data_IF_171684552983
#
_entry.id   IF_171684552983
#
_cell.length_a   1.000
_cell.length_b   1.000
_cell.length_c   1.000
_cell.angle_alpha   90.00
_cell.angle_beta   90.00
_cell.angle_gamma   90.00
#
_symmetry.space_group_name_H-M   'P 1'
#
loop_
_entity.id
_entity.type
_entity.pdbx_description
1 polymer ?
#
# COMPACT_ATOMS: atom_id res chain seq x y z
N UNK A 1 3.86 13.99 -5.94
CA UNK A 1 2.73 13.24 -5.23
C UNK A 1 3.51 13.32 -3.93
N UNK A 2 2.05 12.83 -2.76
CA UNK A 2 2.64 13.09 -1.19
C UNK A 2 3.62 12.21 -0.58
N UNK A 3 4.19 12.04 -0.08
CA UNK A 3 5.38 10.79 0.15
C UNK A 3 4.01 9.84 1.40
N UNK A 4 4.66 8.35 0.92
CA UNK A 4 3.52 7.51 2.05
C UNK A 4 4.20 7.23 3.25
N UNK A 5 3.03 7.66 4.34
CA UNK A 5 3.24 8.04 5.47
C UNK A 5 3.97 6.49 6.01
N UNK A 6 4.97 6.22 7.12
CA UNK A 6 5.07 4.99 7.50
C UNK A 6 3.88 3.80 8.12
N UNK A 7 4.66 2.74 8.26
CA UNK A 7 3.20 1.69 8.45
C UNK A 7 3.15 1.57 10.43
N UNK A 8 2.16 2.03 10.98
CA UNK A 8 2.09 2.34 12.21
C UNK A 8 2.01 0.80 12.81
N UNK A 9 1.18 -0.03 12.63
CA UNK A 9 0.88 -0.99 13.36
C UNK A 9 0.81 -2.28 11.86
N UNK A 10 0.86 -3.35 11.86
CA UNK A 10 0.80 -4.73 11.12
C UNK A 10 0.34 -5.28 11.72
N UNK A 11 -0.84 -5.96 11.72
CA UNK A 11 -1.99 -6.78 11.83
C UNK A 11 -1.56 -8.23 11.72
N UNK A 12 -1.88 -9.48 13.18
CA UNK A 12 -1.43 -10.97 12.27
C UNK A 12 -2.94 -11.46 12.14
N UNK A 13 -3.60 -11.76 11.78
CA UNK A 13 -5.25 -12.48 12.07
C UNK A 13 -5.29 -14.22 11.19
N UNK A 14 -5.41 -14.67 12.23
CA UNK A 14 -5.51 -16.27 12.07
C UNK A 14 -7.09 -16.75 12.41
N UNK A 15 -8.14 -16.90 10.81
CA UNK A 15 -9.11 -17.23 10.71
C UNK A 15 -9.37 -18.53 11.03
N UNK A 16 -8.38 -19.49 11.39
CA UNK A 16 -8.26 -21.20 10.87
C UNK A 16 -8.64 -21.66 11.56
N UNK A 17 -9.96 -21.43 13.33
CA UNK A 17 -10.99 -22.69 13.67
C UNK A 17 -11.41 -21.66 14.38
N UNK A 18 -13.08 -22.37 14.45
CA UNK A 18 -14.08 -21.68 15.04
C UNK A 18 -14.51 -22.14 16.90
N UNK A 19 -13.87 -22.90 17.09
CA UNK A 19 -14.37 -23.39 18.40
C UNK A 19 -13.08 -22.74 19.62
N UNK A 20 -13.37 -20.89 19.66
CA UNK A 20 -12.31 -20.52 20.93
C UNK A 20 -12.36 -18.94 20.76
N UNK A 21 -13.70 -18.24 20.42
CA UNK A 21 -13.78 -16.67 19.69
C UNK A 21 -12.87 -15.37 20.99
N UNK A 22 -12.74 -16.22 22.45
CA UNK A 22 -12.21 -15.56 23.31
C UNK A 22 -10.70 -15.86 23.86
N UNK A 23 -10.13 -16.90 23.15
CA UNK A 23 -9.20 -17.00 23.75
C UNK A 23 -8.25 -16.61 22.78
N UNK A 24 -8.70 -17.41 21.08
CA UNK A 24 -7.93 -16.50 20.17
C UNK A 24 -7.45 -15.12 20.18
N UNK A 25 -8.26 -14.47 20.70
CA UNK A 25 -8.35 -12.50 20.70
C UNK A 25 -7.07 -12.21 21.62
N UNK A 26 -6.65 -12.98 22.97
CA UNK A 26 -5.45 -12.51 23.80
C UNK A 26 -4.33 -12.96 22.99
N UNK A 27 -4.58 -14.63 22.28
CA UNK A 27 -3.54 -15.00 21.81
C UNK A 27 -2.91 -14.10 20.33
N UNK A 28 -3.76 -13.35 19.51
CA UNK A 28 -3.52 -12.72 18.45
C UNK A 28 -2.88 -12.00 18.63
N UNK A 29 -3.35 -11.06 19.97
CA UNK A 29 -2.61 -9.84 20.24
C UNK A 29 -1.19 -10.13 20.74
N UNK A 30 -0.82 -11.12 21.60
CA UNK A 30 0.72 -11.26 21.95
C UNK A 30 1.30 -11.35 20.73
N UNK A 31 0.79 -12.39 19.50
CA UNK A 31 1.22 -12.76 18.21
C UNK A 31 1.30 -11.17 17.96
N UNK A 32 0.31 -10.43 17.55
CA UNK A 32 1.07 -9.32 16.69
C UNK A 32 1.54 -8.45 16.94
N UNK A 33 1.79 -8.07 18.62
CA UNK A 33 3.24 -7.92 19.40
C UNK A 33 4.23 -7.79 19.01
N UNK A 34 4.50 -9.37 18.95
CA UNK A 34 5.90 -10.18 18.94
C UNK A 34 6.35 -9.34 17.14
N UNK A 35 5.19 -9.90 16.52
CA UNK A 35 5.71 -9.57 15.13
C UNK A 35 5.75 -8.04 14.85
N UNK A 36 5.25 -7.26 15.07
CA UNK A 36 5.06 -5.71 14.88
C UNK A 36 6.80 -5.21 15.40
N UNK A 37 7.22 -6.15 16.67
CA UNK A 37 8.42 -5.55 17.27
C UNK A 37 9.62 -6.04 16.04
N UNK A 38 9.38 -7.70 15.84
CA UNK A 38 10.04 -8.08 14.79
C UNK A 38 10.10 -7.23 13.10
N UNK A 39 9.36 -6.79 13.04
CA UNK A 39 8.59 -6.12 11.35
C UNK A 39 8.60 -4.31 11.70
N UNK A 40 9.87 -4.14 12.72
CA UNK A 40 10.03 -2.60 13.06
C UNK A 40 10.30 -1.94 11.72
N UNK A 41 11.67 -2.25 11.62
CA UNK A 41 12.20 -1.77 10.40
C UNK A 41 11.86 -1.55 8.75
N UNK A 42 11.24 -2.81 8.65
CA UNK A 42 10.11 -2.91 7.38
C UNK A 42 8.72 -1.94 7.70
N UNK A 43 8.13 -1.86 8.61
CA UNK A 43 6.79 -0.94 8.72
C UNK A 43 7.43 0.11 8.91
N UNK A 44 8.47 0.85 9.05
CA UNK A 44 9.08 2.37 8.67
C UNK A 44 9.66 2.54 7.50
N UNK A 45 9.93 1.75 6.44
CA UNK A 45 10.93 1.39 5.56
C UNK A 45 9.68 1.43 4.55
N UNK A 46 8.32 0.63 4.65
CA UNK A 46 7.26 0.61 3.85
C UNK A 46 6.81 2.06 3.03
N UNK A 47 6.60 2.62 3.36
CA UNK A 47 5.94 4.38 3.15
C UNK A 47 7.19 4.60 1.90
N UNK A 48 8.39 4.77 2.64
CA UNK A 48 9.43 5.74 1.52
C UNK A 48 9.77 4.39 0.52
N UNK A 49 9.75 3.41 0.37
CA UNK A 49 9.62 2.21 -0.40
C UNK A 49 8.42 2.51 -1.11
N UNK A 50 7.35 2.62 -1.00
CA UNK A 50 6.20 2.76 -2.16
C UNK A 50 6.07 3.80 -2.73
N UNK A 51 6.41 4.92 -1.79
CA UNK A 51 6.96 6.56 -2.73
C UNK A 51 7.76 6.05 -3.58
N UNK A 52 9.10 5.58 -3.70
CA UNK A 52 9.93 5.53 -4.51
C UNK A 52 9.72 4.57 -5.84
N UNK A 53 9.11 3.13 -5.71
CA UNK A 53 8.42 2.36 -6.28
C UNK A 53 7.28 3.04 -7.39
N UNK A 54 6.73 4.38 -6.84
CA UNK A 54 5.12 4.88 -7.63
C UNK A 54 5.42 5.75 -8.63
N UNK A 55 6.46 6.74 -7.90
CA UNK A 55 7.46 7.31 -8.51
C UNK A 55 8.36 7.05 -9.94
N UNK A 56 9.25 5.61 -9.63
CA UNK A 56 9.41 4.92 -10.78
C UNK A 56 8.07 4.43 -11.85
N UNK A 57 7.28 3.73 -11.61
CA UNK A 57 6.41 3.33 -12.15
C UNK A 57 5.19 4.33 -12.59
N UNK A 58 4.98 5.15 -12.33
CA UNK A 58 4.68 6.49 -12.79
C UNK A 58 5.42 6.94 -13.98
N UNK A 59 6.77 7.20 -13.75
CA UNK A 59 7.74 7.83 -15.08
C UNK A 59 7.52 6.62 -16.34
N UNK A 60 7.87 5.30 -15.94
CA UNK A 60 7.65 4.44 -16.59
C UNK A 60 6.16 4.41 -17.58
N UNK A 61 5.04 4.96 -16.95
CA UNK A 61 3.77 5.06 -17.56
C UNK A 61 4.00 6.96 -18.11
N UNK A 62 4.57 7.11 -18.24
CA UNK A 62 4.84 8.43 -19.05
C UNK A 62 4.41 10.09 -18.51
N UNK A 63 4.35 9.61 -17.00
CA UNK A 63 4.29 10.99 -16.23
C UNK A 63 5.34 11.60 -15.47
N UNK A 64 5.58 13.15 -14.91
CA UNK A 64 6.73 13.26 -14.39
C UNK A 64 6.35 13.48 -12.87
N UNK A 65 6.40 12.31 -12.28
CA UNK A 65 6.29 12.54 -10.73
C UNK A 65 7.34 13.17 -10.26
N UNK A 66 6.95 13.90 -9.04
CA UNK A 66 7.31 14.33 -8.21
C UNK A 66 7.31 14.21 -6.95
N UNK A 67 8.21 13.77 -5.77
CA UNK A 67 7.41 13.84 -3.83
C UNK A 67 7.60 15.08 -3.88
N UNK A 68 6.50 15.47 -3.52
CA UNK A 68 6.38 16.93 -2.41
C UNK A 68 6.97 17.08 -1.13
N UNK A 69 8.11 17.97 -0.98
CA UNK A 69 8.78 18.24 0.02
C UNK A 69 8.19 18.46 1.29
N UNK A 70 8.38 18.03 2.58
CA UNK A 70 7.91 18.60 3.96
C UNK A 70 6.08 18.46 4.00
N UNK A 71 5.80 17.74 3.17
CA UNK A 71 4.24 16.97 3.03
C UNK A 71 4.31 15.83 4.16
N UNK A 72 4.13 15.82 4.87
CA UNK A 72 4.17 14.44 5.95
C UNK A 72 2.41 13.53 5.87
N UNK A 73 2.62 12.83 4.98
CA UNK A 73 1.00 12.21 5.17
C UNK A 73 0.99 11.13 6.30
N UNK A 74 0.81 11.77 7.72
CA UNK A 74 0.02 10.97 8.61
C UNK A 74 -1.12 10.74 8.62
N UNK A 75 -1.81 11.16 8.24
CA UNK A 75 -3.22 10.78 7.66
C UNK A 75 -3.78 11.02 6.63
N UNK A 76 -5.19 10.29 6.58
CA UNK A 76 -6.21 11.08 5.20
C UNK A 76 -6.69 12.66 5.14
N UNK A 77 -6.35 13.04 6.53
CA UNK A 77 -6.78 14.27 7.36
C UNK A 77 -5.58 14.99 7.35
N UNK A 78 -4.65 14.81 7.72
CA UNK A 78 -2.96 15.83 7.51
C UNK A 78 -3.18 17.01 6.14
N UNK A 79 -3.59 17.77 6.45
CA UNK A 79 -3.83 18.64 5.36
C UNK A 79 -2.26 19.08 5.08
N UNK A 80 -2.06 18.85 3.38
CA UNK A 80 -0.89 18.99 3.17
C UNK A 80 -0.92 20.49 2.75
N UNK A 81 -0.03 21.33 2.68
CA UNK A 81 -0.06 23.02 2.43
C UNK A 81 -0.21 23.54 0.96
N UNK A 82 -1.32 23.08 0.46
CA UNK A 82 -1.98 23.12 -0.99
C UNK A 82 -1.27 24.71 -1.35
N UNK A 83 -0.90 25.30 -0.62
CA UNK A 83 -0.05 26.74 -1.28
C UNK A 83 1.43 26.57 -1.86
N UNK A 84 1.81 25.21 -1.12
CA UNK A 84 2.98 24.88 -2.03
C UNK A 84 3.32 23.84 -3.26
N UNK A 85 1.84 23.59 -3.65
CA UNK A 85 1.46 22.64 -4.91
C UNK A 85 1.73 23.72 -5.98
N UNK A 86 1.93 23.04 -7.08
CA UNK A 86 2.04 24.00 -8.17
C UNK A 86 0.90 23.98 -8.72
N UNK A 87 -0.25 24.87 -9.23
CA UNK A 87 -1.19 25.13 -9.68
C UNK A 87 -1.97 24.61 -10.53
N UNK A 88 -1.06 23.94 -11.27
CA UNK A 88 -1.67 23.29 -12.55
C UNK A 88 -1.37 21.54 -12.51
N UNK A 89 -1.01 21.02 -11.15
CA UNK A 89 -0.32 19.78 -10.85
C UNK A 89 -1.66 18.83 -10.43
N UNK A 90 -1.40 17.67 -10.95
CA UNK A 90 -2.52 16.83 -9.92
C UNK A 90 -1.72 15.96 -8.90
N UNK A 91 -2.24 15.96 -7.65
CA UNK A 91 -1.63 15.79 -6.37
C UNK A 91 -2.20 14.00 -6.15
N UNK A 92 -1.21 12.83 -6.48
CA UNK A 92 -1.19 11.70 -6.02
C UNK A 92 -1.29 11.47 -4.46
N UNK A 93 -2.18 11.07 -3.73
CA UNK A 93 -2.33 10.38 -2.49
C UNK A 93 -2.55 9.09 -2.37
N UNK A 94 -1.67 8.53 -1.02
CA UNK A 94 -1.71 6.61 -0.37
C UNK A 94 -1.92 6.92 0.32
N UNK A 95 -2.79 6.20 1.09
CA UNK A 95 -3.03 5.48 1.81
C UNK A 95 -2.62 3.54 2.41
N UNK A 96 -1.77 3.36 3.16
CA UNK A 96 -1.70 2.08 3.71
C UNK A 96 -2.86 2.12 5.22
N UNK A 97 -4.00 1.25 4.16
CA UNK A 97 -5.08 1.07 4.82
C UNK A 97 -4.98 -0.09 6.24
N UNK A 98 -4.82 -1.56 5.18
CA UNK A 98 -4.15 -2.41 6.08
C UNK A 98 -2.99 -3.43 6.12
N UNK A 99 -2.27 -3.74 6.76
CA UNK A 99 -0.96 -4.16 6.48
C UNK A 99 -0.50 -5.20 7.61
N UNK A 100 -0.18 -6.46 7.36
CA UNK A 100 0.30 -7.63 8.28
C UNK A 100 0.03 -8.78 7.20
N UNK A 101 -0.19 -10.28 8.01
CA UNK A 101 -0.20 -11.26 7.63
C UNK A 101 -1.60 -12.26 8.21
N UNK A 102 -2.30 -12.62 7.31
CA UNK A 102 -3.74 -12.82 7.32
C UNK A 102 -3.60 -14.67 7.09
N UNK A 103 -4.49 -15.42 7.60
CA UNK A 103 -4.77 -16.93 7.77
C UNK A 103 -6.16 -17.04 7.11
N UNK A 104 -6.51 -17.44 6.04
CA UNK A 104 -7.67 -17.41 6.09
C UNK A 104 -7.96 -18.82 6.64
N UNK A 105 -9.69 -18.65 6.76
CA UNK A 105 -10.46 -19.58 7.35
C UNK A 105 -10.31 -21.13 6.99
N UNK A 106 -10.15 -21.96 7.80
CA UNK A 106 -9.38 -23.32 7.16
C UNK A 106 -8.42 -23.74 6.85
N UNK A 107 -7.40 -22.35 6.51
CA UNK A 107 -6.22 -22.45 6.32
C UNK A 107 -4.87 -22.42 7.51
N UNK A 108 -3.78 -22.95 7.97
CA UNK A 108 -2.96 -22.53 8.57
C UNK A 108 -2.08 -21.45 8.18
N UNK A 109 -1.74 -21.47 6.56
CA UNK A 109 -1.25 -20.57 6.21
C UNK A 109 -1.34 -19.36 5.88
N UNK A 110 -0.34 -18.55 6.69
CA UNK A 110 -0.04 -17.10 6.78
C UNK A 110 0.21 -16.57 5.53
N UNK A 111 0.03 -15.97 4.32
CA UNK A 111 -0.39 -15.14 3.66
C UNK A 111 0.00 -13.45 3.74
N UNK A 112 0.77 -12.79 3.72
CA UNK A 112 0.84 -11.02 3.17
C UNK A 112 -0.67 -10.64 2.34
N UNK A 113 -1.37 -9.30 3.35
CA UNK A 113 -2.29 -8.43 3.08
C UNK A 113 -1.47 -7.27 3.14
N UNK A 114 -1.18 -6.46 1.81
CA UNK A 114 -1.43 -4.99 2.06
C UNK A 114 -2.63 -4.47 1.58
N UNK A 115 -3.34 -3.92 1.76
CA UNK A 115 -4.18 -2.59 1.52
C UNK A 115 -3.67 -1.33 1.09
N UNK A 116 -4.47 -0.81 -0.20
CA UNK A 116 -4.07 0.73 -0.19
C UNK A 116 -5.42 1.52 -0.91
N UNK A 117 -5.41 2.22 -0.16
CA UNK A 117 -6.22 3.49 -1.32
C UNK A 117 -5.48 4.65 -1.62
N UNK A 118 -5.47 4.92 -3.16
CA UNK A 118 -5.26 5.38 -3.87
C UNK A 118 -6.13 6.97 -4.34
N UNK A 119 -5.81 8.07 -3.92
CA UNK A 119 -6.31 9.25 -5.09
C UNK A 119 -5.46 10.34 -5.61
N UNK A 120 -5.49 10.31 -6.60
CA UNK A 120 -5.23 11.33 -7.75
C UNK A 120 -6.25 12.61 -7.92
N UNK A 121 -6.04 13.68 -7.19
CA UNK A 121 -6.89 14.92 -7.32
C UNK A 121 -6.21 15.79 -8.07
N UNK A 122 -6.88 16.76 -8.66
CA UNK A 122 -6.39 17.97 -9.58
C UNK A 122 -6.37 19.33 -8.84
N UNK A 123 -4.88 19.49 -8.47
CA UNK A 123 -4.29 20.96 -7.72
C UNK A 123 -5.48 21.82 -7.24
N UNK A 124 -6.01 22.56 -8.11
CA UNK A 124 -6.89 23.67 -8.35
C UNK A 124 -8.72 23.58 -8.31
N UNK A 125 -9.02 22.19 -8.85
CA UNK A 125 -10.62 22.22 -8.60
C UNK A 125 -10.82 20.85 -7.68
N UNK A 126 -9.64 20.70 -7.10
CA UNK A 126 -9.87 19.13 -6.18
C UNK A 126 -10.71 17.88 -7.44
N UNK A 127 -10.83 18.08 -8.19
CA UNK A 127 -11.47 16.59 -8.96
C UNK A 127 -10.62 15.87 -8.67
N UNK A 128 -11.20 14.69 -8.17
CA UNK A 128 -10.78 13.58 -8.38
C UNK A 128 -10.68 12.75 -10.17
N UNK A 129 -9.57 13.03 -10.39
CA UNK A 129 -8.85 12.02 -11.42
C UNK A 129 -9.06 10.74 -11.41
N UNK A 130 -9.01 10.13 -10.28
CA UNK A 130 -8.88 8.70 -10.23
C UNK A 130 -8.72 8.23 -8.42
N UNK A 131 -9.59 7.14 -7.90
CA UNK A 131 -9.73 6.84 -6.95
C UNK A 131 -9.91 5.51 -7.04
N UNK A 132 -9.60 4.56 -6.27
CA UNK A 132 -9.23 3.23 -6.17
C UNK A 132 -9.15 2.65 -4.85
N UNK A 133 -9.45 1.58 -4.48
CA UNK A 133 -8.19 0.63 -3.43
C UNK A 133 -7.65 -0.57 -4.02
N UNK A 134 -6.88 -0.35 -4.01
CA UNK A 134 -5.44 -2.28 -4.48
C UNK A 134 -5.49 -2.73 -3.41
N UNK A 135 -5.86 -3.98 -3.07
CA UNK A 135 -5.60 -5.34 -2.78
C UNK A 135 -4.26 -5.85 -2.88
N UNK A 136 -3.68 -6.51 -1.97
CA UNK A 136 -2.61 -7.17 -2.43
C UNK A 136 -2.74 -8.77 -1.44
N UNK A 137 -2.45 -9.62 -2.06
CA UNK A 137 -2.42 -11.04 -1.56
C UNK A 137 -3.69 -11.29 -0.67
N UNK A 138 -3.91 -11.77 0.41
CA UNK A 138 -5.24 -12.00 1.48
C UNK A 138 -6.35 -11.80 1.01
N UNK A 139 -6.69 -10.28 0.36
CA UNK A 139 -7.67 -9.65 0.27
C UNK A 139 -7.77 -9.76 -1.28
N UNK A 140 -6.59 -10.14 -2.15
CA UNK A 140 -6.62 -10.50 -3.67
C UNK A 140 -8.07 -11.31 -3.88
N UNK A 141 -8.88 -11.25 -3.54
CA UNK A 141 -10.27 -12.53 -3.79
C UNK A 141 -10.31 -12.50 -5.35
N UNK A 142 -10.58 -11.66 -5.94
CA UNK A 142 -11.03 -11.62 -7.80
C UNK A 142 -9.63 -11.43 -8.48
N UNK A 143 -8.52 -12.41 -9.69
CA UNK A 143 -7.17 -12.22 -10.46
C UNK A 143 -7.82 -11.61 -11.29
N UNK A 144 -9.57 -11.07 -11.62
CA UNK A 144 -9.09 -10.37 -12.77
C UNK A 144 -9.84 -8.70 -12.76
N UNK A 145 -9.63 -8.91 -11.37
CA UNK A 145 -10.26 -7.29 -11.56
C UNK A 145 -8.89 -6.15 -11.38
N UNK A 146 -9.36 -5.26 -11.57
CA UNK A 146 -7.80 -4.21 -12.07
C UNK A 146 -7.72 -3.79 -10.55
N UNK A 147 -8.27 -4.04 -9.18
CA UNK A 147 -8.40 -3.82 -7.83
C UNK A 147 -7.07 -5.03 -6.89
N UNK A 148 -7.61 -5.84 -7.85
CA UNK A 148 -6.40 -7.08 -7.29
C UNK A 148 -5.08 -7.11 -7.27
N UNK A 149 -4.59 -7.59 -6.54
CA UNK A 149 -3.18 -7.99 -6.90
C UNK A 149 -2.63 -9.43 -5.76
N UNK A 150 -2.51 -10.77 -6.38
CA UNK A 150 -2.37 -11.60 -6.06
C UNK A 150 -1.38 -11.96 -5.36
N UNK A 151 -0.80 -12.26 -3.77
CA UNK A 151 0.28 -12.57 -3.88
C UNK A 151 1.14 -13.43 -4.12
N UNK A 152 2.42 -13.20 -4.45
CA UNK A 152 3.17 -14.44 -4.84
C UNK A 152 3.25 -15.54 -4.52
N UNK A 153 2.92 -16.81 -5.02
CA UNK A 153 2.56 -18.06 -4.59
C UNK A 153 3.70 -18.73 -3.35
N UNK A 154 5.10 -17.96 -3.69
CA UNK A 154 6.34 -18.47 -2.88
C UNK A 154 6.15 -17.89 -0.96
N UNK A 155 5.36 -17.03 -1.19
CA UNK A 155 5.69 -15.90 0.28
C UNK A 155 4.52 -16.76 1.37
N UNK A 156 4.17 -17.48 1.56
CA UNK A 156 3.50 -18.13 2.47
C UNK A 156 4.41 -18.86 3.96
N UNK A 157 3.55 -19.05 4.81
CA UNK A 157 4.39 -20.13 6.16
C UNK A 157 3.06 -20.44 6.71
N UNK A 158 3.37 -21.49 6.98
CA UNK A 158 2.51 -22.66 7.48
C UNK A 158 2.39 -22.57 8.95
N UNK A 159 3.10 -21.93 10.01
CA UNK A 159 2.53 -21.60 10.90
C UNK A 159 3.04 -19.98 11.10
N UNK A 160 3.09 -19.38 12.65
CA UNK A 160 3.26 -18.33 13.09
C UNK A 160 4.78 -18.25 13.75
N UNK A 161 5.43 -19.29 13.88
CA UNK A 161 6.55 -19.72 14.78
C UNK A 161 7.33 -19.57 13.44
N UNK A 162 6.59 -20.33 12.11
CA UNK A 162 7.73 -20.15 10.84
C UNK A 162 7.74 -18.83 10.62
N UNK A 163 6.79 -18.03 10.42
CA UNK A 163 6.83 -16.69 10.16
C UNK A 163 7.98 -15.76 10.87
N UNK A 164 7.99 -15.93 12.08
CA UNK A 164 8.78 -15.09 13.17
C UNK A 164 9.88 -15.26 13.16
N UNK A 165 10.20 -16.93 12.58
CA UNK A 165 11.65 -17.28 12.58
C UNK A 165 12.57 -17.09 11.16
N UNK A 166 11.23 -16.54 10.11
CA UNK A 166 12.12 -15.93 8.53
C UNK A 166 11.76 -14.69 8.26
N UNK A 167 12.03 -13.47 9.53
CA UNK A 167 11.39 -12.23 9.43
C UNK A 167 11.98 -11.52 7.96
N UNK A 168 13.17 -12.07 7.63
CA UNK A 168 13.78 -11.44 6.29
C UNK A 168 13.27 -11.79 4.93
N UNK A 169 12.62 -13.10 5.12
CA UNK A 169 11.78 -13.46 4.17
C UNK A 169 10.31 -12.77 4.33
N UNK A 170 9.77 -12.75 4.94
CA UNK A 170 8.35 -12.09 5.11
C UNK A 170 8.99 -10.08 5.22
N UNK A 171 9.82 -9.81 5.12
CA UNK A 171 10.10 -8.54 4.86
C UNK A 171 10.47 -8.18 3.09
N UNK A 172 10.89 -9.33 2.85
CA UNK A 172 10.91 -9.30 1.08
C UNK A 172 9.75 -10.01 0.81
N UNK A 173 8.60 -10.54 1.28
CA UNK A 173 7.54 -10.78 0.90
C UNK A 173 6.55 -9.21 0.74
N UNK A 174 7.06 -7.80 1.37
CA UNK A 174 6.40 -7.05 2.06
C UNK A 174 7.05 -6.25 0.38
N UNK A 175 8.55 -6.17 0.62
CA UNK A 175 9.09 -5.27 -1.20
C UNK A 175 8.36 -6.02 -1.82
N UNK A 176 7.90 -7.35 -2.23
CA UNK A 176 7.35 -7.43 -3.40
C UNK A 176 6.16 -6.95 -3.54
N UNK A 177 5.44 -6.82 -2.62
CA UNK A 177 3.73 -6.31 -2.18
C UNK A 177 3.96 -5.09 -2.53
N UNK A 178 4.80 -4.59 -2.68
CA UNK A 178 5.00 -2.72 -2.39
C UNK A 178 5.25 -2.60 -4.03
N UNK A 179 5.68 -3.48 -4.82
CA UNK A 179 6.40 -3.10 -6.00
C UNK A 179 4.96 -3.57 -6.93
N UNK A 180 4.96 -4.65 -6.33
CA UNK A 180 3.15 -5.43 -7.32
C UNK A 180 2.43 -4.28 -7.21
N UNK A 181 1.78 -3.67 -6.12
CA UNK A 181 0.84 -2.50 -5.97
C UNK A 181 1.09 -1.19 -6.92
N UNK A 182 2.34 -0.80 -7.05
CA UNK A 182 2.83 0.36 -7.19
C UNK A 182 2.98 0.20 -8.93
N UNK A 183 3.28 -0.72 -9.07
CA UNK A 183 3.17 -0.90 -10.50
C UNK A 183 1.82 -0.79 -10.75
N UNK A 184 0.57 -1.74 -10.21
CA UNK A 184 -0.65 -1.83 -10.36
C UNK A 184 -1.56 -0.70 -10.57
N UNK A 185 -0.77 0.16 -9.50
CA UNK A 185 -1.48 1.95 -9.27
C UNK A 185 -1.15 2.45 -10.29
N UNK A 186 0.01 2.60 -11.10
CA UNK A 186 0.45 3.39 -12.30
C UNK A 186 0.29 2.80 -13.33
N UNK A 187 -0.24 1.63 -13.84
CA UNK A 187 -1.34 1.13 -14.67
C UNK A 187 -2.38 1.37 -14.79
N UNK A 188 -3.63 1.31 -13.59
CA UNK A 188 -4.67 2.09 -13.63
C UNK A 188 -4.84 3.05 -13.57
N UNK A 189 -3.80 4.11 -12.84
CA UNK A 189 -3.95 5.23 -13.30
C UNK A 189 -3.80 5.79 -15.00
N UNK A 190 -2.65 5.33 -15.48
CA UNK A 190 -2.84 5.30 -16.73
C UNK A 190 -3.70 4.83 -17.35
N UNK A 191 -4.76 3.65 -17.37
CA UNK A 191 -5.55 3.60 -18.15
C UNK A 191 -7.28 4.58 -17.64
N UNK A 192 -6.90 5.36 -16.84
CA UNK A 192 -8.30 6.22 -16.34
C UNK A 192 -7.76 7.55 -16.59
N UNK A 193 -6.73 8.18 -16.60
CA UNK A 193 -6.26 9.46 -16.63
C UNK A 193 -4.76 9.48 -17.90
N UNK A 194 -5.25 9.90 -18.87
CA UNK A 194 -4.41 10.20 -19.99
C UNK A 194 -3.37 11.01 -19.74
N UNK A 195 -1.87 11.36 -19.84
CA UNK A 195 -0.84 11.92 -19.43
C UNK A 195 -1.38 13.30 -19.76
N UNK A 196 -1.88 13.37 -21.14
CA UNK A 196 -2.36 14.51 -22.11
C UNK A 196 -2.88 15.22 -21.07
N UNK A 197 -4.39 14.87 -20.15
CA UNK A 197 -4.84 15.22 -19.42
C UNK A 197 -4.25 16.36 -17.80
N UNK A 198 -2.99 16.17 -18.43
CA UNK A 198 -2.22 16.55 -17.15
C UNK A 198 -0.79 17.30 -17.22
N UNK A 199 -0.90 17.44 -19.02
CA UNK A 199 0.38 18.66 -19.61
C UNK A 199 -0.54 20.11 -19.48
N UNK A 200 -0.10 20.84 -18.53
CA UNK A 200 0.80 22.13 -18.60
C UNK A 200 0.39 22.48 -19.87
N UNK A 201 0.10 23.78 -19.75
CA UNK A 201 0.08 24.63 -20.70
C UNK A 201 1.15 25.78 -20.53
N UNK A 202 2.45 25.00 -21.38
CA UNK A 202 3.50 25.86 -21.60
C UNK A 202 3.13 27.24 -21.44
N UNK A 203 3.44 28.21 -20.75
CA UNK A 203 3.55 29.40 -21.06
C UNK A 203 4.26 29.64 -22.14
N UNK A 204 3.74 30.05 -23.51
CA UNK A 204 3.78 30.84 -24.13
C UNK A 204 4.69 32.26 -24.26
N UNK A 205 5.65 32.21 -24.86
CA UNK A 205 7.08 33.56 -24.41
C UNK A 205 5.98 34.83 -24.59
#
# INVERSE_FOLDING_TARGET
>A
MVPVAPVDKMHTENKGIPLGVLWQSVADRIKSSDFNERMEATRKDMGPKLTAALVRQLAAQGYEAQVVEGASGRSAQSAIDESKLPPTDAVLRIYLNEVGMFSARFSRDYVPRVNLSAYLVRGETEDSLYSETLYYGADATNEKASWSVPANPDHHWSSFNELVEHPQEVAQSYDYAVNALATRAAQNIRAQVSPSAVVVRSAAP
#
